data_IF_483187648125
#
_entry.id   IF_483187648125
#
_cell.length_a   1.000
_cell.length_b   1.000
_cell.length_c   1.000
_cell.angle_alpha   90.00
_cell.angle_beta   90.00
_cell.angle_gamma   90.00
#
_symmetry.space_group_name_H-M   'P 1'
#
loop_
_entity.id
_entity.type
_entity.pdbx_description
1 polymer ?
#
# COMPACT_ATOMS: atom_id res chain seq x y z
N UNK A 1 -0.77 -13.78 2.34
CA UNK A 1 -1.29 -12.56 2.07
C UNK A 1 -2.40 -11.58 2.88
N UNK A 2 -2.03 -11.58 4.43
CA UNK A 2 -2.62 -10.96 5.69
C UNK A 2 -1.71 -9.64 6.11
N UNK A 3 -0.42 -9.73 5.20
CA UNK A 3 0.37 -8.95 5.88
C UNK A 3 -0.04 -7.24 5.43
N UNK A 4 -0.75 -7.33 3.87
CA UNK A 4 -1.36 -6.24 3.79
C UNK A 4 -2.12 -5.76 4.52
N UNK A 5 -3.12 -6.19 5.22
CA UNK A 5 -4.44 -5.57 5.93
C UNK A 5 -4.02 -4.33 6.84
N UNK A 6 -2.91 -4.26 7.35
CA UNK A 6 -2.83 -3.02 8.41
C UNK A 6 -1.84 -1.88 8.04
N UNK A 7 -1.10 -2.08 7.21
CA UNK A 7 -0.79 -0.45 6.52
C UNK A 7 -1.88 0.06 5.49
N UNK A 8 -3.00 -1.08 5.61
CA UNK A 8 -3.79 -0.62 4.40
C UNK A 8 -4.93 0.38 4.88
N UNK A 9 -5.01 0.61 6.46
CA UNK A 9 -6.40 0.80 7.44
C UNK A 9 -6.41 2.23 7.91
N UNK A 10 -4.53 2.81 7.47
CA UNK A 10 -4.49 4.29 8.28
C UNK A 10 -4.76 5.31 7.55
N UNK A 11 -4.23 4.77 5.73
CA UNK A 11 -4.50 6.01 5.23
C UNK A 11 -6.21 6.25 4.24
N UNK A 12 -6.89 5.46 4.52
CA UNK A 12 -8.31 5.50 4.18
C UNK A 12 -9.28 6.22 4.61
N UNK A 13 -8.77 6.62 5.94
CA UNK A 13 -10.10 7.04 7.18
C UNK A 13 -10.10 8.21 6.58
N UNK A 14 -8.84 9.13 6.42
CA UNK A 14 -9.31 10.23 6.20
C UNK A 14 -10.04 10.92 4.93
N UNK A 15 -9.56 10.03 4.21
CA UNK A 15 -10.66 9.83 2.36
C UNK A 15 -12.16 9.87 2.71
N UNK A 16 -12.12 8.65 3.07
CA UNK A 16 -13.29 8.14 3.51
C UNK A 16 -14.43 9.00 4.60
N UNK A 17 -14.07 9.81 6.09
CA UNK A 17 -14.40 10.51 6.51
C UNK A 17 -14.90 11.85 5.67
N UNK A 18 -13.68 12.54 5.19
CA UNK A 18 -14.22 13.54 4.30
C UNK A 18 -15.24 13.44 2.85
N UNK A 19 -15.71 12.57 2.64
CA UNK A 19 -16.66 11.92 1.48
C UNK A 19 -17.91 11.28 1.51
N UNK A 20 -17.83 10.89 3.08
CA UNK A 20 -18.91 10.44 3.78
C UNK A 20 -18.99 8.42 3.43
N UNK A 21 -18.18 8.41 2.87
CA UNK A 21 -17.99 6.81 2.63
C UNK A 21 -17.51 5.49 3.53
N UNK A 22 -18.48 5.14 3.93
CA UNK A 22 -18.35 4.27 4.79
C UNK A 22 -17.01 2.99 4.66
N UNK A 23 -16.17 2.86 5.74
CA UNK A 23 -14.44 2.53 5.50
C UNK A 23 -14.76 0.81 5.37
N UNK A 24 -15.96 0.12 5.71
CA UNK A 24 -15.69 -1.10 5.65
C UNK A 24 -15.77 -1.47 4.07
N UNK A 25 -17.11 -0.71 3.73
CA UNK A 25 -17.10 -0.90 2.22
C UNK A 25 -15.77 -0.60 1.29
N UNK A 26 -14.99 0.89 2.09
CA UNK A 26 -13.81 0.85 1.03
C UNK A 26 -13.13 0.20 1.13
N UNK A 27 -12.58 -0.37 2.60
CA UNK A 27 -11.97 -2.00 2.98
C UNK A 27 -12.11 -3.22 1.60
N UNK A 28 -13.37 -3.34 1.97
CA UNK A 28 -13.99 -4.78 0.98
C UNK A 28 -13.37 -4.49 -0.49
N UNK A 29 -13.88 -3.01 -1.01
CA UNK A 29 -13.37 -2.86 -2.56
C UNK A 29 -12.32 -2.93 -2.95
N UNK A 30 -11.47 -2.27 -2.02
CA UNK A 30 -10.20 -2.20 -3.07
C UNK A 30 -9.38 -3.57 -1.99
N UNK A 31 -10.18 -4.12 -1.30
CA UNK A 31 -9.27 -5.84 -1.46
C UNK A 31 -9.37 -6.42 -2.35
N UNK A 32 -11.10 -6.50 -2.93
CA UNK A 32 -11.32 -7.20 -3.99
C UNK A 32 -10.31 -6.78 -5.40
N UNK A 33 -10.36 -5.53 -5.27
CA UNK A 33 -9.36 -5.14 -6.88
C UNK A 33 -7.81 -5.39 -6.53
N UNK A 34 -7.14 -5.76 -4.78
CA UNK A 34 -5.92 -5.85 -4.77
C UNK A 34 -5.61 -7.32 -4.87
N UNK A 35 -6.53 -8.40 -4.72
CA UNK A 35 -6.38 -10.06 -4.50
C UNK A 35 -6.88 -10.57 -6.03
N UNK A 36 -7.10 -9.48 -6.92
CA UNK A 36 -8.09 -10.33 -7.75
C UNK A 36 -7.25 -10.64 -8.87
N UNK A 37 -7.24 -11.78 -9.76
CA UNK A 37 -6.01 -12.16 -11.08
C UNK A 37 -6.19 -11.73 -12.31
N UNK A 38 -5.07 -11.41 -12.94
CA UNK A 38 -5.27 -10.79 -14.19
C UNK A 38 -5.26 -9.21 -14.06
N UNK A 39 -5.93 -8.88 -15.69
CA UNK A 39 -6.14 -7.16 -15.74
C UNK A 39 -7.47 -7.03 -14.95
N UNK A 40 -7.78 -6.13 -14.42
CA UNK A 40 -9.12 -5.19 -14.33
C UNK A 40 -10.30 -5.41 -15.88
N UNK A 41 -11.64 -5.98 -15.07
CA UNK A 41 -12.63 -6.16 -15.86
C UNK A 41 -13.25 -4.85 -16.07
N UNK A 42 -14.12 -5.02 -16.74
CA UNK A 42 -15.61 -3.77 -17.08
C UNK A 42 -16.01 -3.72 -15.86
N UNK A 43 -16.75 -5.08 -15.46
CA UNK A 43 -17.20 -5.51 -14.08
C UNK A 43 -17.08 -5.13 -12.83
N UNK A 44 -15.41 -5.31 -12.75
CA UNK A 44 -14.53 -5.08 -11.37
C UNK A 44 -14.52 -3.45 -11.11
N UNK A 45 -14.59 -3.05 -13.04
CA UNK A 45 -14.54 -1.29 -12.71
C UNK A 45 -15.66 -0.80 -12.24
N UNK A 46 -16.82 -1.33 -12.95
CA UNK A 46 -18.07 -0.76 -12.53
C UNK A 46 -18.41 -0.77 -11.12
N UNK A 47 -18.38 -2.13 -10.50
CA UNK A 47 -18.20 -2.45 -9.18
C UNK A 47 -17.79 -1.84 -8.16
N UNK A 48 -16.54 -1.79 -8.63
CA UNK A 48 -15.82 -1.25 -7.67
C UNK A 48 -16.28 0.50 -7.38
N UNK A 49 -17.08 1.34 -8.30
CA UNK A 49 -17.12 2.79 -8.52
C UNK A 49 -18.26 2.60 -7.50
N UNK A 50 -19.17 1.73 -8.21
CA UNK A 50 -20.80 1.54 -7.63
C UNK A 50 -20.41 1.50 -6.02
N UNK A 51 -19.83 0.45 -5.63
CA UNK A 51 -19.88 -0.08 -4.36
C UNK A 51 -19.21 1.23 -3.17
N UNK A 52 -18.19 2.17 -3.78
CA UNK A 52 -17.74 3.57 -3.64
C UNK A 52 -18.93 4.57 -3.25
N UNK A 53 -19.78 4.36 -4.46
CA UNK A 53 -21.07 5.29 -4.21
C UNK A 53 -20.68 6.55 -4.76
N UNK A 54 -19.65 6.46 -5.86
CA UNK A 54 -19.28 7.37 -6.91
C UNK A 54 -19.79 7.69 -7.99
N UNK A 55 -20.71 8.22 -8.40
CA UNK A 55 -21.61 8.14 -8.95
C UNK A 55 -21.15 9.51 -10.08
N UNK A 56 -20.92 10.44 -9.68
CA UNK A 56 -20.05 12.06 -10.69
C UNK A 56 -19.04 11.82 -10.97
N UNK A 57 -18.71 12.25 -12.14
CA UNK A 57 -17.92 11.92 -12.70
C UNK A 57 -16.50 13.25 -12.17
N UNK A 58 -16.64 14.35 -11.54
CA UNK A 58 -15.84 14.82 -10.65
C UNK A 58 -15.50 14.31 -9.41
N UNK A 59 -16.61 13.54 -8.75
CA UNK A 59 -16.16 12.86 -7.61
C UNK A 59 -15.53 11.89 -7.76
N UNK A 60 -15.30 11.10 -8.36
CA UNK A 60 -14.47 10.53 -9.18
C UNK A 60 -13.20 10.90 -9.35
N UNK A 61 -12.87 11.63 -10.22
CA UNK A 61 -11.84 12.56 -10.45
C UNK A 61 -11.37 12.98 -9.11
N UNK A 62 -11.45 13.70 -8.34
CA UNK A 62 -11.51 13.55 -6.96
C UNK A 62 -10.75 12.70 -5.75
N UNK A 63 -11.37 11.52 -6.11
CA UNK A 63 -11.10 10.01 -5.23
C UNK A 63 -10.25 9.88 -5.81
N UNK A 64 -10.21 9.65 -7.19
CA UNK A 64 -8.93 9.23 -7.94
C UNK A 64 -7.75 10.39 -7.63
N UNK A 65 -7.73 11.19 -7.20
CA UNK A 65 -6.64 12.18 -7.25
C UNK A 65 -6.18 11.95 -5.57
N UNK A 66 -6.81 11.77 -4.32
CA UNK A 66 -7.03 10.77 -3.25
C UNK A 66 -6.47 9.84 -3.29
N UNK A 67 -6.61 8.65 -3.68
CA UNK A 67 -6.05 7.37 -4.10
C UNK A 67 -4.70 7.13 -4.65
N UNK A 68 -4.73 7.91 -5.75
CA UNK A 68 -3.10 7.95 -5.66
C UNK A 68 -2.29 8.49 -5.01
N UNK A 69 -2.43 9.99 -4.53
CA UNK A 69 -2.06 10.90 -3.85
C UNK A 69 -1.45 10.32 -2.39
N UNK A 70 -2.20 9.40 -1.68
CA UNK A 70 -2.10 8.38 -0.75
C UNK A 70 -2.20 7.30 -1.03
N UNK A 71 -2.33 6.25 -1.13
CA UNK A 71 -2.85 4.89 -1.29
C UNK A 71 -2.07 4.21 -2.10
N UNK A 72 -2.19 4.70 -3.29
CA UNK A 72 -0.81 4.62 -4.22
C UNK A 72 0.23 4.51 -3.70
N UNK A 73 0.68 5.99 -3.90
CA UNK A 73 1.67 6.29 -2.94
C UNK A 73 2.71 5.52 -2.01
N UNK A 74 1.63 5.12 -1.42
CA UNK A 74 2.17 4.09 0.07
C UNK A 74 2.14 2.70 -0.12
N UNK A 75 1.92 2.30 -1.23
CA UNK A 75 1.89 0.86 -1.34
C UNK A 75 2.77 1.16 -2.71
N UNK A 76 4.00 1.92 -3.17
CA UNK A 76 5.01 2.00 -3.87
C UNK A 76 6.05 2.16 -3.23
N UNK A 77 5.56 3.40 -1.74
CA UNK A 77 7.01 2.90 -1.19
C UNK A 77 6.77 1.46 -0.27
N UNK A 78 6.19 1.10 -0.22
CA UNK A 78 6.56 -0.61 0.63
C UNK A 78 6.91 -1.00 -0.97
N UNK A 79 6.49 -1.42 -2.00
CA UNK A 79 7.05 -2.03 -2.59
C UNK A 79 8.82 -1.17 -2.97
N UNK A 80 9.14 -0.38 -2.89
CA UNK A 80 11.21 0.30 -3.11
C UNK A 80 11.46 -0.47 -1.54
N UNK A 81 10.59 -0.41 -0.82
CA UNK A 81 11.15 -0.95 0.52
C UNK A 81 11.40 -2.77 0.57
N UNK A 82 10.45 -3.61 -0.05
CA UNK A 82 10.50 -4.80 -0.25
C UNK A 82 11.76 -4.99 -1.73
N UNK A 83 12.16 -4.06 -2.40
CA UNK A 83 13.60 -4.31 -3.19
C UNK A 83 14.51 -4.00 -2.91
N UNK A 84 14.84 -2.77 -1.74
CA UNK A 84 16.04 -2.73 -0.76
C UNK A 84 16.05 -3.98 0.07
N UNK A 85 15.03 -4.86 0.27
CA UNK A 85 15.15 -5.67 1.50
C UNK A 85 15.80 -6.97 0.68
N UNK A 86 15.55 -7.11 -0.75
CA UNK A 86 16.22 -7.85 -1.49
C UNK A 86 17.60 -7.80 -1.25
N UNK A 87 17.84 -6.57 -1.72
CA UNK A 87 19.24 -5.64 -1.83
C UNK A 87 20.19 -6.47 -0.31
N UNK A 88 19.37 -5.59 0.66
CA UNK A 88 19.91 -6.29 2.01
C UNK A 88 20.26 -7.49 1.96
N UNK A 89 19.37 -8.58 1.65
CA UNK A 89 19.17 -10.37 2.20
C UNK A 89 20.56 -10.53 1.29
N UNK A 90 20.86 -9.93 0.02
CA UNK A 90 21.99 -10.52 -1.00
C UNK A 90 23.23 -10.24 -0.69
N UNK A 91 23.13 -8.71 -0.25
CA UNK A 91 24.63 -8.37 0.31
C UNK A 91 24.91 -8.14 1.77
N UNK A 92 23.74 -8.94 2.47
CA UNK A 92 24.16 -8.49 3.95
C UNK A 92 24.02 -7.40 4.77
N UNK A 93 23.75 -6.17 4.33
CA UNK A 93 23.71 -4.72 4.81
C UNK A 93 23.06 -3.75 4.20
N UNK A 94 21.95 -3.25 5.27
CA UNK A 94 21.59 -2.37 5.30
C UNK A 94 21.35 -1.21 4.03
N UNK A 95 21.38 -1.35 2.35
CA UNK A 95 20.97 -0.60 1.21
C UNK A 95 20.68 1.06 1.69
N UNK A 96 20.95 1.57 1.19
CA UNK A 96 21.05 3.09 0.94
C UNK A 96 19.25 3.02 0.05
N UNK A 97 18.33 3.79 0.47
CA UNK A 97 17.18 3.26 0.12
C UNK A 97 16.53 4.90 -0.81
N UNK A 98 17.29 5.30 -1.68
CA UNK A 98 16.78 6.62 -1.84
C UNK A 98 15.20 6.88 -2.59
N UNK A 99 14.85 5.71 -3.32
CA UNK A 99 13.59 5.81 -3.85
C UNK A 99 12.54 5.53 -3.07
N UNK A 100 12.43 4.80 -2.10
CA UNK A 100 11.66 4.72 -0.71
C UNK A 100 11.71 6.00 -0.06
N UNK A 101 12.73 6.72 -0.02
CA UNK A 101 13.04 7.93 0.96
C UNK A 101 12.32 8.98 0.30
N UNK A 102 12.12 9.28 -0.82
CA UNK A 102 11.42 10.12 -2.24
C UNK A 102 10.14 10.05 -1.65
N UNK A 103 9.79 8.96 -1.99
CA UNK A 103 8.24 8.44 -2.04
C UNK A 103 7.75 8.42 -0.30
N UNK A 104 8.67 8.56 0.80
CA UNK A 104 8.19 8.67 2.84
C UNK A 104 8.05 10.06 2.64
N UNK A 105 8.97 11.14 1.90
CA UNK A 105 8.83 12.13 1.94
C UNK A 105 7.90 12.90 1.30
N UNK A 106 6.83 12.46 0.25
CA UNK A 106 6.11 12.63 -0.20
C UNK A 106 4.85 12.07 0.79
N UNK A 107 4.55 11.14 1.21
CA UNK A 107 3.46 10.84 1.79
C UNK A 107 3.46 11.65 3.30
N UNK A 108 4.85 12.50 3.89
CA UNK A 108 4.68 13.10 5.10
C UNK A 108 4.34 14.28 4.68
N UNK A 109 4.85 15.13 3.53
CA UNK A 109 4.63 16.03 3.04
C UNK A 109 2.94 16.20 3.00
N UNK A 110 2.15 15.03 2.33
CA UNK A 110 0.59 15.15 2.47
C UNK A 110 0.08 14.92 3.88
N UNK A 111 0.70 14.25 4.73
CA UNK A 111 -0.07 14.34 5.91
C UNK A 111 0.55 15.40 6.82
N UNK A 112 1.50 16.12 6.77
CA UNK A 112 1.46 17.43 7.56
C UNK A 112 0.41 18.22 7.29
N UNK A 113 -0.22 18.39 5.96
CA UNK A 113 -1.71 18.90 5.46
C UNK A 113 -2.61 18.49 6.20
N UNK A 114 -2.92 17.80 7.03
CA UNK A 114 -4.09 17.00 7.64
C UNK A 114 -3.75 16.33 9.03
N UNK A 115 -2.90 17.12 10.03
CA UNK A 115 -2.34 17.23 11.02
C UNK A 115 -2.50 15.67 11.39
N UNK A 116 -1.57 14.67 10.46
CA UNK A 116 -2.14 13.01 10.49
C UNK A 116 -0.77 12.87 10.67
N UNK A 117 0.44 13.67 11.00
CA UNK A 117 1.74 13.32 10.82
C UNK A 117 2.27 11.80 11.64
N UNK A 118 1.94 11.94 12.74
CA UNK A 118 2.49 10.41 13.51
C UNK A 118 2.03 9.32 12.74
N UNK A 119 0.91 9.44 12.14
CA UNK A 119 0.06 7.97 11.14
C UNK A 119 1.29 7.23 10.59
N UNK A 120 2.42 7.72 9.92
CA UNK A 120 3.03 7.10 9.07
C UNK A 120 4.57 5.85 9.76
N UNK A 121 4.56 6.99 11.54
CA UNK A 121 5.65 6.11 11.88
C UNK A 121 4.93 4.32 12.24
N UNK A 122 4.43 3.51 12.33
CA UNK A 122 4.71 2.46 12.44
C UNK A 122 4.48 1.79 10.99
N UNK A 123 4.78 2.59 9.53
CA UNK A 123 4.88 2.01 8.88
C UNK A 123 6.64 2.02 8.10
N UNK A 124 6.97 3.16 8.51
CA UNK A 124 8.61 3.50 8.99
C UNK A 124 9.38 2.14 9.40
N UNK A 125 8.73 2.29 11.21
CA UNK A 125 9.55 1.06 11.78
C UNK A 125 9.43 0.13 10.93
N UNK A 126 8.12 -0.59 10.77
CA UNK A 126 7.96 -1.67 10.38
C UNK A 126 9.09 -2.36 9.28
N UNK A 127 9.34 -0.93 7.92
CA UNK A 127 9.85 -0.67 6.71
C UNK A 127 11.44 -1.18 7.10
N UNK A 128 11.89 -0.62 8.14
CA UNK A 128 13.22 -0.31 9.19
C UNK A 128 13.84 -1.83 9.32
N UNK A 129 12.84 -2.33 10.38
CA UNK A 129 12.97 -3.56 10.93
C UNK A 129 12.99 -4.59 10.39
N UNK A 130 12.12 -4.39 9.03
CA UNK A 130 12.30 -5.54 7.55
C UNK A 130 13.72 -5.37 7.05
N UNK A 131 14.46 -4.08 7.16
CA UNK A 131 15.69 -4.13 5.98
C UNK A 131 16.75 -4.59 6.84
N UNK A 132 16.60 -4.36 8.45
CA UNK A 132 17.43 -5.36 9.09
C UNK A 132 17.59 -6.64 9.38
N UNK A 133 16.14 -6.90 9.53
CA UNK A 133 16.13 -8.64 9.80
C UNK A 133 16.48 -8.99 7.74
N UNK A 134 16.15 -8.86 6.70
CA UNK A 134 16.74 -9.26 5.51
C UNK A 134 18.64 -9.47 5.52
N UNK A 135 19.20 -8.28 6.19
CA UNK A 135 20.43 -8.16 6.27
C UNK A 135 20.95 -9.09 7.12
N UNK A 136 20.54 -9.72 7.97
CA UNK A 136 20.25 -10.25 8.97
C UNK A 136 20.15 -11.86 9.35
N UNK A 137 19.50 -11.85 7.95
CA UNK A 137 18.50 -12.99 7.87
C UNK A 137 17.94 -13.38 8.92
N UNK A 138 17.33 -12.67 9.78
CA UNK A 138 16.83 -12.64 11.15
C UNK A 138 14.86 -12.67 10.63
N UNK A 139 14.03 -12.03 11.87
CA UNK A 139 12.91 -12.82 12.42
C UNK A 139 12.07 -10.74 12.50
N UNK A 140 10.82 -10.86 11.87
CA UNK A 140 10.21 -9.54 12.20
C UNK A 140 8.91 -9.74 12.53
N UNK A 141 8.54 -8.88 13.86
CA UNK A 141 6.77 -9.11 14.32
C UNK A 141 6.05 -9.28 13.11
N UNK A 142 5.54 -10.47 13.11
CA UNK A 142 3.79 -10.50 12.06
C UNK A 142 3.20 -9.17 12.56
N UNK A 143 3.01 -8.61 11.75
CA UNK A 143 2.02 -7.16 11.83
C UNK A 143 0.89 -7.66 12.43
N UNK A 144 0.50 -8.93 11.82
CA UNK A 144 -0.78 -9.75 12.95
C UNK A 144 -0.95 -9.49 13.79
N UNK A 145 0.43 -9.99 14.84
CA UNK A 145 0.30 -10.29 16.39
C UNK A 145 0.34 -11.64 15.98
N UNK A 146 0.67 -12.56 15.11
CA UNK A 146 1.14 -14.04 15.79
C UNK A 146 2.47 -14.54 15.51
N UNK A 147 2.57 -13.96 16.58
CA UNK A 147 4.64 -14.27 16.78
C UNK A 147 5.78 -13.81 15.55
N UNK A 148 6.52 -13.90 15.89
CA UNK A 148 7.98 -13.68 14.69
C UNK A 148 7.56 -14.12 13.63
N UNK A 149 8.10 -13.87 12.09
CA UNK A 149 8.16 -14.52 11.16
C UNK A 149 9.56 -14.50 10.64
N UNK A 150 10.31 -15.58 10.26
CA UNK A 150 11.60 -15.26 9.71
C UNK A 150 11.62 -14.41 8.05
N UNK A 151 12.49 -13.93 8.13
CA UNK A 151 12.64 -13.30 6.51
C UNK A 151 13.46 -14.07 5.95
N UNK A 152 12.94 -13.92 4.46
CA UNK A 152 13.20 -15.27 3.76
C UNK A 152 13.23 -14.50 2.02
N UNK A 153 14.14 -14.84 1.06
CA UNK A 153 14.03 -14.59 0.06
C UNK A 153 12.54 -14.96 -0.97
N UNK A 154 12.48 -15.90 -0.55
CA UNK A 154 11.27 -16.26 -1.43
C UNK A 154 10.00 -15.21 -0.79
N UNK A 155 9.83 -15.17 0.89
CA UNK A 155 8.62 -13.90 1.36
C UNK A 155 9.13 -12.98 0.65
N UNK A 156 10.15 -12.35 0.41
CA UNK A 156 10.65 -10.71 -0.20
C UNK A 156 10.14 -10.88 -1.71
N UNK A 157 10.52 -11.79 -2.45
CA UNK A 157 10.13 -11.88 -3.57
C UNK A 157 8.23 -12.09 -4.15
N UNK A 158 8.08 -12.56 -3.42
CA UNK A 158 6.47 -13.21 -3.70
C UNK A 158 5.59 -11.52 -2.99
N UNK A 159 6.20 -11.08 -2.03
CA UNK A 159 5.34 -9.90 -1.16
C UNK A 159 5.59 -8.80 -2.60
N UNK A 160 6.89 -8.96 -3.03
CA UNK A 160 7.11 -7.70 -4.13
C UNK A 160 6.45 -8.28 -5.19
N UNK A 161 6.12 -9.22 -5.65
CA UNK A 161 5.34 -9.64 -6.93
C UNK A 161 3.62 -9.56 -6.58
N UNK A 162 3.75 -9.58 -4.99
CA UNK A 162 2.28 -9.04 -4.94
C UNK A 162 1.53 -7.86 -5.05
N UNK A 163 2.75 -6.80 -4.55
CA UNK A 163 2.69 -5.48 -5.08
C UNK A 163 2.69 -5.07 -6.25
N UNK A 164 2.96 -5.73 -6.79
CA UNK A 164 3.30 -5.26 -8.57
C UNK A 164 2.08 -5.49 -9.19
N UNK A 165 1.76 -6.61 -8.81
CA UNK A 165 -0.09 -7.24 -9.39
C UNK A 165 -0.82 -6.08 -9.19
N UNK A 166 -0.63 -5.93 -7.08
CA UNK A 166 -1.82 -4.85 -7.08
C UNK A 166 -1.88 -3.58 -8.04
N UNK A 167 -0.41 -2.92 -7.70
CA UNK A 167 0.17 -1.59 -8.25
C UNK A 167 -0.93 -1.55 -9.65
N UNK A 168 -0.61 -2.54 -10.53
CA UNK A 168 -0.85 -2.57 -11.95
C UNK A 168 -2.47 -2.66 -11.68
N UNK A 169 -2.86 -3.88 -11.41
CA UNK A 169 -4.45 -3.49 -10.82
C UNK A 169 -5.21 -1.98 -10.72
N UNK A 170 -4.57 -1.41 -9.51
CA UNK A 170 -4.85 0.17 -9.11
C UNK A 170 -4.43 1.22 -10.55
N UNK A 171 -4.07 0.79 -11.27
CA UNK A 171 -3.98 1.79 -12.19
C UNK A 171 -4.62 1.66 -13.28
N UNK A 172 -5.37 0.56 -13.33
CA UNK A 172 -6.37 0.50 -13.99
C UNK A 172 -7.78 0.36 -13.91
N UNK A 173 -8.15 0.23 -12.26
CA UNK A 173 -9.40 0.94 -11.33
C UNK A 173 -9.35 2.76 -11.43
N UNK A 174 -8.49 2.66 -11.17
CA UNK A 174 -8.14 4.60 -11.17
C UNK A 174 -7.92 5.37 -12.32
N UNK A 175 -8.49 4.92 -13.15
CA UNK A 175 -8.67 5.48 -14.64
C UNK A 175 -10.27 6.27 -14.66
N UNK A 176 -10.12 7.51 -15.47
CA UNK A 176 -11.56 8.33 -15.18
C UNK A 176 -12.64 7.17 -16.06
N UNK A 177 -12.38 6.40 -17.09
CA UNK A 177 -13.10 5.39 -17.41
C UNK A 177 -12.45 4.11 -17.89
N UNK A 178 -13.02 2.92 -18.52
CA UNK A 178 -12.44 2.01 -18.76
C UNK A 178 -11.62 1.95 -19.60
#
# INVERSE_FOLDING_TARGET
MKIFQILFLVFLSTAAAAQGIDQIALNSVVQQIATGSGPVTKAEYDKFWQQLGVNRSEDKAKMIGVMKQRFVLAQEYQREVWICAEQAWNSHVVPRCENAQSKLGSLKADLEKTDSSGALSPLEDYSNNLLEAAAKRGSIQNPNGAGQVNVSLEMIKSTREGLDKMLVRFSQVLRPNY
#
